data_IF_428112957194
#
_entry.id   IF_428112957194
#
_cell.length_a   1.000
_cell.length_b   1.000
_cell.length_c   1.000
_cell.angle_alpha   90.00
_cell.angle_beta   90.00
_cell.angle_gamma   90.00
#
_symmetry.space_group_name_H-M   'P 1'
#
loop_
_entity.id
_entity.type
_entity.pdbx_description
1 polymer ?
#
# COMPACT_ATOMS: atom_id res chain seq x y z
N UNK A 1 20.63 12.79 -16.53
CA UNK A 1 19.22 12.32 -15.99
C UNK A 1 18.78 13.10 -14.63
N UNK A 2 17.66 14.04 -15.57
CA UNK A 2 16.74 14.93 -14.28
C UNK A 2 15.94 13.80 -13.77
N UNK A 3 16.33 13.93 -12.42
CA UNK A 3 15.78 12.94 -11.13
C UNK A 3 14.15 13.50 -11.11
N UNK A 4 13.99 14.56 -11.76
CA UNK A 4 12.56 15.71 -11.32
C UNK A 4 11.68 15.10 -12.21
N UNK A 5 10.19 14.44 -11.50
CA UNK A 5 9.57 14.43 -12.19
C UNK A 5 8.34 15.86 -12.74
N UNK A 6 8.40 15.94 -14.01
CA UNK A 6 8.05 16.91 -14.85
C UNK A 6 7.20 17.48 -14.17
N UNK A 7 6.32 17.05 -13.17
CA UNK A 7 5.00 17.43 -12.68
C UNK A 7 4.85 18.11 -11.28
N UNK A 8 6.20 17.39 -10.83
CA UNK A 8 6.46 18.02 -9.58
C UNK A 8 6.96 19.19 -9.29
N UNK A 9 5.82 20.36 -8.96
CA UNK A 9 6.41 21.58 -9.23
C UNK A 9 7.22 22.12 -8.11
N UNK A 10 7.12 21.20 -6.58
CA UNK A 10 7.58 21.75 -5.19
C UNK A 10 9.36 21.31 -5.22
N UNK A 11 10.12 22.26 -5.46
CA UNK A 11 11.46 22.27 -5.28
C UNK A 11 12.29 21.53 -4.13
N UNK A 12 10.97 21.55 -3.07
CA UNK A 12 11.21 20.92 -2.12
C UNK A 12 10.79 19.45 -1.85
N UNK A 13 9.88 19.44 -2.23
CA UNK A 13 9.60 17.80 -2.18
C UNK A 13 10.25 17.27 -3.11
N UNK A 14 10.99 17.57 -4.68
CA UNK A 14 11.80 17.23 -5.09
C UNK A 14 13.22 16.82 -4.36
N UNK A 15 13.74 17.93 -3.68
CA UNK A 15 14.95 17.57 -3.01
C UNK A 15 14.81 16.85 -2.16
N UNK A 16 13.71 16.77 -1.28
CA UNK A 16 13.38 15.57 0.23
C UNK A 16 13.14 14.13 -0.53
N UNK A 17 12.52 13.90 -2.16
CA UNK A 17 12.40 12.51 -2.66
C UNK A 17 13.86 11.72 -2.76
N UNK A 18 14.48 12.78 -3.39
CA UNK A 18 16.34 12.75 -3.84
C UNK A 18 17.06 12.40 -2.92
N UNK A 19 17.07 13.06 -1.77
CA UNK A 19 17.66 12.74 -0.62
C UNK A 19 17.21 11.54 0.07
N UNK A 20 15.86 11.10 0.25
CA UNK A 20 15.56 9.66 0.60
C UNK A 20 16.80 8.54 -0.43
N UNK A 21 16.15 8.79 -1.86
CA UNK A 21 16.87 7.76 -2.70
C UNK A 21 17.98 7.72 -2.42
N UNK A 22 19.22 8.73 -2.42
CA UNK A 22 20.39 8.97 -2.03
C UNK A 22 20.62 8.31 -1.29
N UNK A 23 20.29 8.26 0.27
CA UNK A 23 20.45 7.71 1.49
C UNK A 23 20.33 6.74 1.33
N UNK A 24 19.31 5.67 0.58
CA UNK A 24 19.24 4.39 0.44
C UNK A 24 19.62 3.68 -0.32
N UNK A 25 20.48 4.53 -1.31
CA UNK A 25 21.62 3.54 -1.91
C UNK A 25 22.91 3.67 -1.30
N UNK A 26 22.70 4.92 -0.44
CA UNK A 26 24.40 5.18 0.05
C UNK A 26 24.80 3.89 1.41
N UNK A 27 22.98 3.09 2.07
CA UNK A 27 22.93 2.22 2.92
C UNK A 27 23.52 0.66 2.14
N UNK A 28 23.41 0.59 0.80
CA UNK A 28 23.96 -0.09 0.32
C UNK A 28 25.43 0.08 -0.42
N UNK A 29 26.15 0.59 0.03
CA UNK A 29 27.51 0.41 -0.32
C UNK A 29 28.21 -0.49 0.02
N UNK A 30 29.19 -0.93 -0.61
CA UNK A 30 29.98 -2.24 -0.74
C UNK A 30 29.49 -3.74 -0.86
N UNK A 31 27.42 -3.59 -1.54
CA UNK A 31 27.04 -4.88 -2.01
C UNK A 31 27.51 -5.36 -3.44
N UNK A 32 27.73 -6.10 -3.66
CA UNK A 32 28.02 -6.48 -5.03
C UNK A 32 26.87 -6.51 -6.30
N UNK A 33 26.90 -6.36 -7.23
CA UNK A 33 25.95 -6.48 -8.21
C UNK A 33 25.34 -7.15 -8.31
N UNK A 34 25.75 -8.71 -7.82
CA UNK A 34 24.74 -9.86 -7.83
C UNK A 34 24.03 -9.97 -6.99
N UNK A 35 24.65 -9.74 -5.46
CA UNK A 35 23.35 -9.54 -4.49
C UNK A 35 22.77 -8.45 -4.71
N UNK A 36 22.76 -7.18 -5.14
CA UNK A 36 22.17 -6.47 -5.68
C UNK A 36 20.89 -6.59 -6.03
N UNK A 37 21.01 -7.56 -7.24
CA UNK A 37 19.84 -7.99 -8.00
C UNK A 37 19.26 -9.14 -7.48
N UNK A 38 19.90 -9.94 -6.83
CA UNK A 38 19.39 -11.12 -5.99
C UNK A 38 18.16 -10.81 -4.66
N UNK A 39 18.83 -9.64 -4.20
CA UNK A 39 18.17 -9.15 -2.72
C UNK A 39 16.77 -8.07 -3.85
N UNK A 40 17.01 -8.01 -4.85
CA UNK A 40 15.61 -6.93 -5.67
C UNK A 40 14.80 -8.23 -5.89
N UNK A 41 15.36 -9.27 -6.68
CA UNK A 41 14.05 -9.76 -7.48
C UNK A 41 13.27 -10.79 -5.68
N UNK A 42 14.37 -10.73 -4.92
CA UNK A 42 13.75 -11.76 -3.50
C UNK A 42 12.90 -10.69 -3.00
N UNK A 43 12.56 -9.34 -3.12
CA UNK A 43 12.48 -8.31 -2.41
C UNK A 43 10.70 -8.01 -3.36
N UNK A 44 11.13 -8.25 -4.63
CA UNK A 44 9.87 -8.24 -5.35
C UNK A 44 8.74 -9.38 -5.63
N UNK A 45 9.50 -10.74 -5.38
CA UNK A 45 8.73 -12.39 -5.31
C UNK A 45 7.62 -11.65 -3.82
N UNK A 46 8.22 -11.06 -3.09
CA UNK A 46 7.96 -10.77 -1.32
C UNK A 46 6.81 -10.12 -1.95
N UNK A 47 6.91 -8.94 -2.23
CA UNK A 47 5.91 -8.33 -2.58
C UNK A 47 4.59 -8.82 -3.31
N UNK A 48 4.96 -9.46 -4.63
CA UNK A 48 3.91 -10.05 -5.57
C UNK A 48 2.98 -10.64 -4.42
N UNK A 49 3.60 -11.76 -3.56
CA UNK A 49 2.70 -12.70 -2.68
C UNK A 49 2.03 -11.92 -1.51
N UNK A 50 2.28 -10.85 -1.05
CA UNK A 50 1.53 -9.49 -0.22
C UNK A 50 0.85 -8.65 -1.65
N UNK A 51 1.16 -8.50 -2.58
CA UNK A 51 0.14 -8.04 -3.65
C UNK A 51 -1.08 -7.79 -3.30
N UNK A 52 -2.09 -8.60 -2.54
CA UNK A 52 -3.40 -8.75 -2.82
C UNK A 52 -3.81 -8.38 -1.61
N UNK A 53 -3.25 -8.51 -0.38
CA UNK A 53 -3.02 -8.38 0.88
C UNK A 53 -3.31 -6.62 0.87
N UNK A 54 -1.95 -6.12 0.20
CA UNK A 54 -1.89 -4.43 0.39
C UNK A 54 -3.07 -3.88 -0.64
N UNK A 55 -3.23 -4.45 -1.51
CA UNK A 55 -4.21 -3.30 -2.56
C UNK A 55 -5.60 -3.65 -1.33
N UNK A 56 -6.11 -4.58 -0.95
CA UNK A 56 -6.94 -4.57 0.17
C UNK A 56 -6.83 -3.42 1.36
N UNK A 57 -5.73 -3.99 2.16
CA UNK A 57 -5.53 -2.53 2.88
C UNK A 57 -5.38 -1.25 2.63
N UNK A 58 -4.99 -0.89 1.39
CA UNK A 58 -4.85 0.50 0.44
C UNK A 58 -6.52 0.96 0.19
N UNK A 59 -7.60 -0.34 -0.09
CA UNK A 59 -8.87 -0.01 -0.02
C UNK A 59 -9.54 0.08 0.98
N UNK A 60 -9.01 -0.43 2.05
CA UNK A 60 -9.31 -0.23 3.14
C UNK A 60 -9.31 1.53 4.11
N UNK A 61 -8.23 1.54 3.84
CA UNK A 61 -7.87 3.33 3.88
C UNK A 61 -8.48 4.46 3.28
N UNK A 62 -8.61 3.98 1.94
CA UNK A 62 -9.46 4.83 1.12
C UNK A 62 -10.64 5.10 1.53
N UNK A 63 -11.69 3.99 1.79
CA UNK A 63 -13.31 3.84 2.07
C UNK A 63 -13.56 4.55 3.37
N UNK A 64 -14.28 5.93 3.45
CA UNK A 64 -14.84 6.58 4.61
C UNK A 64 -15.40 6.21 5.30
N UNK A 65 -16.02 5.03 4.88
CA UNK A 65 -16.83 3.47 5.99
C UNK A 65 -16.07 3.22 7.27
N UNK A 66 -14.73 2.95 6.84
CA UNK A 66 -13.78 2.49 7.60
C UNK A 66 -12.97 3.17 8.29
N UNK A 67 -12.94 3.09 9.52
CA UNK A 67 -12.14 4.47 10.84
C UNK A 67 -10.48 4.54 9.55
N UNK A 68 -10.04 5.59 10.36
CA UNK A 68 -8.69 5.67 10.03
C UNK A 68 -8.16 4.71 11.48
N UNK A 69 -7.36 4.22 10.74
CA UNK A 69 -6.36 3.19 11.57
C UNK A 69 -5.82 4.01 12.42
N UNK A 70 -5.30 5.54 12.13
CA UNK A 70 -4.12 6.26 13.19
C UNK A 70 -4.82 7.44 14.16
N UNK A 71 -6.05 6.93 13.78
CA UNK A 71 -6.95 7.61 15.09
C UNK A 71 -7.11 7.92 16.19
N UNK A 72 -6.24 8.40 17.18
CA UNK A 72 -6.54 8.32 18.59
C UNK A 72 -8.01 8.11 19.37
N UNK A 73 -7.47 6.97 20.03
CA UNK A 73 -8.57 6.21 21.08
C UNK A 73 -7.96 6.05 22.12
N UNK A 74 -8.71 6.23 23.34
CA UNK A 74 -8.67 6.01 24.85
C UNK A 74 -8.10 4.25 24.88
N UNK A 75 -7.00 3.84 25.66
CA UNK A 75 -6.99 2.90 26.12
C UNK A 75 -8.19 1.81 26.45
N UNK A 76 -9.12 2.57 27.02
CA UNK A 76 -10.48 1.47 27.33
C UNK A 76 -11.55 1.21 26.32
N UNK A 77 -10.91 2.33 25.73
CA UNK A 77 -12.12 1.85 24.01
C UNK A 77 -11.51 1.10 23.00
N UNK A 78 -9.82 0.98 23.13
CA UNK A 78 -9.21 0.50 21.73
C UNK A 78 -10.12 -0.99 21.34
N UNK A 79 -10.14 -1.48 22.45
CA UNK A 79 -10.11 -3.20 21.74
C UNK A 79 -11.95 -3.31 21.32
N UNK A 80 -12.56 -2.41 21.71
CA UNK A 80 -13.73 -1.64 20.93
C UNK A 80 -13.46 -1.33 19.66
N UNK A 81 -13.02 -0.04 19.37
CA UNK A 81 -12.32 0.19 18.12
C UNK A 81 -11.95 -0.18 17.16
N UNK A 82 -11.18 -1.40 17.63
CA UNK A 82 -10.42 -2.50 17.04
C UNK A 82 -11.14 -3.56 16.44
N UNK A 83 -12.44 -3.79 17.35
CA UNK A 83 -13.85 -4.94 16.97
C UNK A 83 -14.64 -4.14 15.76
N UNK A 84 -14.60 -2.94 16.10
CA UNK A 84 -15.10 -1.91 15.17
C UNK A 84 -14.92 -2.05 13.89
N UNK A 85 -13.42 -1.33 13.49
CA UNK A 85 -12.09 -1.06 12.40
C UNK A 85 -12.47 -2.77 11.93
N UNK A 86 -12.23 -3.79 12.12
CA UNK A 86 -12.47 -4.94 11.92
C UNK A 86 -13.53 -5.76 10.68
N UNK A 87 -14.53 -4.93 12.55
CA UNK A 87 -15.90 -5.11 11.50
C UNK A 87 -16.06 -4.60 10.23
N UNK A 88 -15.60 -3.19 10.37
CA UNK A 88 -15.82 -2.50 8.95
C UNK A 88 -15.34 -2.89 7.57
N UNK A 89 -13.82 -2.90 7.79
CA UNK A 89 -13.43 -3.37 6.63
C UNK A 89 -13.57 -5.00 6.17
N UNK A 90 -14.25 -5.98 7.22
CA UNK A 90 -15.02 -6.89 6.77
C UNK A 90 -16.20 -6.75 5.71
N UNK A 91 -17.03 -5.46 6.23
CA UNK A 91 -18.28 -5.58 5.75
C UNK A 91 -18.14 -4.74 4.20
N UNK A 92 -16.72 -4.12 4.03
CA UNK A 92 -16.48 -3.49 2.90
C UNK A 92 -15.59 -4.69 1.93
N UNK A 93 -14.90 -5.78 2.31
CA UNK A 93 -14.54 -6.58 1.67
C UNK A 93 -15.94 -7.42 1.05
N UNK A 94 -16.73 -7.48 1.68
CA UNK A 94 -17.93 -7.96 1.07
C UNK A 94 -19.00 -7.70 0.39
N UNK A 95 -18.89 -6.21 0.33
CA UNK A 95 -19.41 -5.58 -0.77
C UNK A 95 -18.73 -5.61 -2.18
N UNK A 96 -17.04 -5.52 -1.83
CA UNK A 96 -16.34 -5.70 -3.23
C UNK A 96 -16.62 -7.24 -3.30
N UNK A 97 -16.64 -8.21 -2.86
CA UNK A 97 -17.30 -9.59 -3.19
C UNK A 97 -18.59 -9.53 -3.77
N UNK A 98 -19.22 -9.18 -3.39
CA UNK A 98 -20.77 -8.98 -3.92
C UNK A 98 -20.82 -8.12 -5.10
N UNK A 99 -20.35 -7.00 -5.13
CA UNK A 99 -19.87 -6.23 -6.79
C UNK A 99 -19.14 -6.80 -7.48
N UNK A 100 -18.31 -7.55 -7.54
CA UNK A 100 -17.16 -8.65 -8.14
C UNK A 100 -18.23 -9.96 -8.93
N UNK A 101 -18.91 -10.29 -8.34
CA UNK A 101 -20.16 -11.50 -8.51
C UNK A 101 -20.71 -10.78 -9.35
N UNK A 102 -21.73 -9.33 -9.24
CA UNK A 102 -22.71 -9.25 -10.02
C UNK A 102 -22.03 -8.55 -11.54
N UNK A 103 -21.29 -7.92 -11.65
CA UNK A 103 -20.14 -7.73 -12.65
C UNK A 103 -19.86 -8.94 -13.61
N UNK A 104 -19.31 -10.31 -12.89
CA UNK A 104 -19.18 -11.29 -13.48
C UNK A 104 -20.46 -11.74 -13.86
N UNK A 105 -21.84 -11.66 -13.54
CA UNK A 105 -23.16 -12.25 -14.12
C UNK A 105 -23.21 -11.27 -14.79
N UNK A 106 -23.05 -9.76 -14.54
CA UNK A 106 -23.47 -9.07 -16.23
C UNK A 106 -22.38 -9.33 -17.19
N UNK A 107 -21.67 -10.17 -17.32
CA UNK A 107 -20.44 -10.25 -18.26
C UNK A 107 -19.68 -9.30 -18.65
N UNK A 108 -19.13 -7.93 -17.83
CA UNK A 108 -18.60 -7.46 -17.67
C UNK A 108 -17.03 -7.46 -17.32
N UNK A 109 -16.75 -8.74 -17.37
CA UNK A 109 -14.91 -9.51 -17.13
C UNK A 109 -15.16 -10.89 -17.94
N UNK A 110 -14.49 -11.21 -18.86
CA UNK A 110 -14.28 -11.87 -20.14
C UNK A 110 -13.55 -12.40 -18.68
N UNK A 111 -14.08 -14.21 -19.63
CA UNK A 111 -13.34 -15.63 -18.71
C UNK A 111 -11.85 -15.22 -19.10
#
# INVERSE_FOLDING_TARGET
MNYRDPNEMSYMWSWIKGNRKWHAWNKCKGLSKDDAMNLYVERTNELEKELDRLVDDWKDELDPRVPDKNAWVPEEEMEKFQKFMEQAKRERRERDVLKRQKEIEDGMWDE
#
